data_IF_815599500074
#
_entry.id   IF_815599500074
#
_cell.length_a   1.000
_cell.length_b   1.000
_cell.length_c   1.000
_cell.angle_alpha   90.00
_cell.angle_beta   90.00
_cell.angle_gamma   90.00
#
_symmetry.space_group_name_H-M   'P 1'
#
loop_
_entity.id
_entity.type
_entity.pdbx_description
1 polymer ?
#
# COMPACT_ATOMS: atom_id res chain seq x y z
N UNK A 1 -12.18 8.11 -21.36
CA UNK A 1 -12.20 7.60 -21.56
C UNK A 1 -11.46 7.84 -20.60
N UNK A 2 -11.89 7.86 -20.06
CA UNK A 2 -11.17 8.05 -19.74
C UNK A 2 -11.13 7.55 -18.83
N UNK A 3 -10.76 7.54 -18.48
CA UNK A 3 -10.27 7.31 -17.79
C UNK A 3 -10.04 7.11 -17.20
N UNK A 4 -10.06 6.73 -15.97
CA UNK A 4 -9.46 6.84 -15.62
C UNK A 4 -8.83 6.18 -15.03
N UNK A 5 -8.95 6.30 -14.87
CA UNK A 5 -7.46 5.95 -14.16
C UNK A 5 -7.60 5.29 -13.15
N UNK A 6 -7.47 4.43 -12.99
CA UNK A 6 -7.02 3.59 -12.83
C UNK A 6 -5.91 3.01 -12.58
N UNK A 7 -5.41 4.33 -11.43
CA UNK A 7 -4.12 4.16 -10.99
C UNK A 7 -3.72 2.88 -10.31
N UNK A 8 -4.40 2.21 -10.07
CA UNK A 8 -4.18 0.79 -9.36
C UNK A 8 -4.32 -0.51 -10.43
N UNK A 9 -4.52 -0.38 -11.72
CA UNK A 9 -4.59 -1.44 -12.51
C UNK A 9 -3.40 -2.01 -13.09
N UNK A 10 -2.09 -1.89 -13.04
CA UNK A 10 -0.66 -2.11 -12.76
C UNK A 10 -0.05 -3.13 -11.65
N UNK A 11 -0.94 -2.78 -10.31
CA UNK A 11 -0.19 -3.13 -9.13
C UNK A 11 0.04 -4.88 -9.22
N UNK A 12 1.23 -5.16 -8.94
CA UNK A 12 1.62 -6.85 -9.42
C UNK A 12 1.92 -7.39 -7.95
N UNK A 13 1.85 -8.91 -7.72
CA UNK A 13 1.79 -9.20 -6.46
C UNK A 13 3.64 -9.22 -6.39
N UNK A 14 3.79 -9.02 -5.06
CA UNK A 14 4.81 -8.71 -4.13
C UNK A 14 5.63 -7.00 -4.62
N UNK A 15 4.76 -6.37 -5.24
CA UNK A 15 4.78 -4.68 -5.41
C UNK A 15 4.65 -3.95 -4.25
N UNK A 16 5.45 -2.89 -3.83
CA UNK A 16 5.38 -2.13 -2.88
C UNK A 16 4.49 -1.27 -3.46
N UNK A 17 3.72 -1.13 -2.33
CA UNK A 17 2.54 -0.03 -2.03
C UNK A 17 2.48 1.37 -1.19
N UNK A 18 1.67 2.08 -1.55
CA UNK A 18 1.23 2.83 -0.34
C UNK A 18 -0.05 2.99 -0.06
N UNK A 19 -0.73 3.13 1.50
CA UNK A 19 -1.83 3.22 1.67
C UNK A 19 -2.47 4.39 1.75
N UNK A 20 -3.54 4.43 1.65
CA UNK A 20 -3.90 5.86 0.96
C UNK A 20 -5.14 6.36 2.27
N UNK A 21 -5.02 5.31 3.25
CA UNK A 21 -6.28 5.46 3.79
C UNK A 21 -5.30 5.12 5.52
N UNK A 22 -6.40 5.49 6.70
CA UNK A 22 -6.15 4.92 7.53
C UNK A 22 -6.73 4.15 8.32
N UNK A 23 -6.28 3.17 8.98
CA UNK A 23 -6.34 1.66 9.85
C UNK A 23 -5.77 1.92 10.94
N UNK A 24 -6.70 2.70 12.01
CA UNK A 24 -5.92 2.84 13.35
C UNK A 24 -6.02 1.19 14.22
N UNK A 25 -7.29 0.63 13.76
CA UNK A 25 -7.00 -0.40 14.38
C UNK A 25 -6.59 -1.43 14.12
N UNK A 26 -5.40 -1.57 13.23
CA UNK A 26 -4.39 -2.04 12.50
C UNK A 26 -2.66 -1.50 12.85
N UNK A 27 -2.73 -0.30 13.30
CA UNK A 27 -1.44 0.32 13.26
C UNK A 27 -0.96 0.93 12.03
N UNK A 28 -2.31 1.04 10.77
CA UNK A 28 -1.76 1.80 9.83
C UNK A 28 -2.32 2.71 9.20
N UNK A 29 -1.24 3.46 8.85
CA UNK A 29 -1.91 5.21 8.81
C UNK A 29 -1.83 4.83 6.94
N UNK A 30 -2.09 6.22 6.47
CA UNK A 30 -2.03 6.89 5.34
C UNK A 30 -0.67 7.07 4.86
N UNK A 31 -0.10 7.02 3.44
CA UNK A 31 1.06 6.99 3.84
C UNK A 31 2.30 5.86 3.82
N UNK A 32 1.62 4.90 4.83
CA UNK A 32 2.35 3.22 5.36
C UNK A 32 3.16 2.64 4.28
N UNK A 33 3.88 1.74 3.86
CA UNK A 33 4.56 1.32 2.85
C UNK A 33 3.84 0.00 3.00
N UNK A 34 3.35 -1.22 2.15
CA UNK A 34 3.10 -2.45 2.33
C UNK A 34 3.45 -2.97 1.34
N UNK A 35 3.33 -4.48 0.78
CA UNK A 35 3.66 -5.65 -0.03
C UNK A 35 2.32 -6.33 -0.46
N UNK A 36 1.72 -6.23 -1.30
CA UNK A 36 1.26 -6.97 -2.36
C UNK A 36 1.40 -8.49 -1.82
N UNK A 37 0.72 -9.21 -1.37
CA UNK A 37 0.70 -10.55 -1.17
C UNK A 37 -0.09 -11.58 -1.54
N UNK A 38 -0.98 -10.85 -2.16
CA UNK A 38 -2.32 -11.37 -2.97
C UNK A 38 -3.38 -10.25 -3.73
N UNK A 39 -3.71 -10.94 -4.90
CA UNK A 39 -4.53 -10.34 -5.34
C UNK A 39 -5.78 -10.78 -5.75
N UNK A 40 -6.99 -10.09 -5.43
CA UNK A 40 -8.32 -10.88 -5.41
C UNK A 40 -9.08 -10.10 -6.65
N UNK A 41 -9.68 -11.02 -7.54
CA UNK A 41 -10.42 -10.23 -8.66
C UNK A 41 -12.07 -10.68 -8.06
N UNK A 42 -12.34 -11.90 -7.33
CA UNK A 42 -13.83 -11.76 -7.18
C UNK A 42 -13.83 -11.87 -5.56
N UNK A 43 -14.94 -11.42 -4.90
CA UNK A 43 -16.12 -11.41 -5.66
C UNK A 43 -16.20 -9.51 -6.22
N UNK A 44 -14.95 -9.00 -5.86
CA UNK A 44 -14.41 -7.53 -6.76
C UNK A 44 -13.64 -7.41 -6.63
N UNK A 45 -12.59 -6.50 -7.10
CA UNK A 45 -10.92 -6.63 -6.89
C UNK A 45 -10.65 -5.78 -5.29
N UNK A 46 -9.69 -6.34 -5.00
CA UNK A 46 -8.90 -6.31 -3.63
C UNK A 46 -7.82 -7.06 -3.52
N UNK A 47 -6.77 -6.26 -2.90
CA UNK A 47 -5.42 -6.27 -2.70
C UNK A 47 -5.19 -6.75 -0.84
N UNK A 48 -4.59 -8.26 -1.17
CA UNK A 48 -4.33 -8.61 0.03
C UNK A 48 -2.70 -7.73 0.69
N UNK A 49 -2.27 -6.60 1.54
CA UNK A 49 -1.43 -5.97 1.40
C UNK A 49 -0.57 -6.13 3.23
N UNK A 50 0.76 -6.54 3.48
CA UNK A 50 1.18 -7.10 4.35
C UNK A 50 1.98 -5.84 4.94
N UNK A 51 2.27 -5.10 6.09
CA UNK A 51 2.35 -3.83 6.62
C UNK A 51 3.47 -4.41 7.56
N UNK A 52 4.93 -3.81 7.73
CA UNK A 52 5.93 -4.45 8.19
C UNK A 52 6.77 -3.26 9.20
N UNK A 53 6.87 -3.66 10.42
CA UNK A 53 7.74 -3.10 11.32
C UNK A 53 8.91 -2.68 11.04
N UNK A 54 10.05 -2.05 11.27
CA UNK A 54 11.52 -1.75 10.78
C UNK A 54 12.24 -3.08 11.10
N UNK A 55 11.97 -4.25 11.83
CA UNK A 55 12.76 -5.29 12.18
C UNK A 55 12.28 -6.75 11.44
N UNK A 56 11.17 -6.13 10.77
CA UNK A 56 10.43 -6.86 9.48
C UNK A 56 9.78 -7.59 9.94
N UNK A 57 8.74 -7.96 11.32
CA UNK A 57 8.29 -8.41 12.15
C UNK A 57 7.00 -8.00 11.26
N UNK A 58 5.95 -8.61 11.10
CA UNK A 58 4.37 -8.57 10.30
C UNK A 58 3.83 -7.46 11.49
N UNK A 59 3.44 -6.19 11.32
CA UNK A 59 2.52 -5.15 12.12
C UNK A 59 1.08 -5.47 11.27
N UNK A 60 0.77 -5.82 10.14
CA UNK A 60 -0.95 -6.08 9.74
C UNK A 60 -0.88 -6.50 8.48
N UNK A 61 -1.79 -7.47 8.14
CA UNK A 61 -1.90 -7.79 6.73
C UNK A 61 -3.69 -7.25 6.90
N UNK A 62 -3.85 -6.45 5.91
CA UNK A 62 -5.11 -6.24 5.35
C UNK A 62 -5.51 -6.47 4.03
N UNK A 63 -6.77 -6.91 4.03
CA UNK A 63 -7.37 -6.72 2.42
C UNK A 63 -8.18 -4.92 2.21
N UNK A 64 -6.98 -4.67 1.49
CA UNK A 64 -7.79 -3.17 1.08
C UNK A 64 -8.49 -2.76 -0.75
N UNK A 65 -9.17 -1.98 -0.63
CA UNK A 65 -10.20 -1.85 -1.68
C UNK A 65 -8.87 -1.23 -2.76
N UNK A 66 -9.12 -1.37 -3.92
CA UNK A 66 -8.37 -0.18 -4.66
C UNK A 66 -8.33 1.06 -4.64
N UNK A 67 -9.08 2.01 -4.30
CA UNK A 67 -9.06 3.36 -3.98
C UNK A 67 -7.93 3.22 -2.31
N UNK A 68 -7.45 2.45 -1.94
CA UNK A 68 -7.01 2.49 -0.37
C UNK A 68 -5.83 2.16 -0.34
N UNK A 69 -4.91 2.05 -1.84
CA UNK A 69 -3.86 1.44 -2.09
C UNK A 69 -3.42 2.41 -3.15
N UNK A 70 -2.28 2.86 -3.34
CA UNK A 70 -1.83 3.38 -4.93
C UNK A 70 -0.05 2.94 -5.12
N UNK A 71 0.62 2.76 -5.85
CA UNK A 71 1.46 2.01 -6.33
C UNK A 71 2.73 3.33 -6.09
N UNK A 72 3.71 2.73 -5.68
CA UNK A 72 4.94 3.74 -5.38
C UNK A 72 5.69 4.63 -6.18
N UNK A 73 6.18 5.65 -6.34
CA UNK A 73 6.09 6.98 -6.99
C UNK A 73 7.24 6.82 -6.80
N UNK A 74 8.56 7.61 -7.61
CA UNK A 74 10.32 7.76 -7.07
C UNK A 74 9.83 9.02 -6.08
N UNK A 75 8.90 10.16 -6.21
CA UNK A 75 8.69 10.99 -5.44
C UNK A 75 7.95 10.73 -4.11
N UNK A 76 7.49 10.02 -3.91
CA UNK A 76 7.33 9.03 -2.27
C UNK A 76 8.61 8.49 -1.70
N UNK A 77 9.54 7.79 -2.74
CA UNK A 77 10.53 7.23 -2.57
C UNK A 77 11.65 8.23 -1.58
N UNK A 78 11.12 9.48 -2.51
CA UNK A 78 12.35 10.70 -1.62
C UNK A 78 11.75 11.00 -0.22
N UNK A 79 10.76 11.24 -0.18
CA UNK A 79 9.80 11.68 0.81
C UNK A 79 9.67 10.59 1.77
N UNK A 80 9.96 9.38 1.82
CA UNK A 80 10.10 7.96 2.86
C UNK A 80 11.57 8.36 2.93
N UNK A 81 12.94 8.32 2.52
CA UNK A 81 14.02 8.19 3.23
C UNK A 81 14.31 9.82 4.02
N UNK A 82 13.46 10.99 3.63
CA UNK A 82 13.43 11.88 4.37
C UNK A 82 13.01 11.54 5.91
N UNK A 83 11.59 10.89 5.33
CA UNK A 83 11.14 10.94 6.82
C UNK A 83 12.16 10.33 8.09
N UNK A 84 12.68 9.48 7.91
CA UNK A 84 13.61 8.49 8.66
C UNK A 84 14.72 9.47 9.43
N UNK A 85 15.51 9.79 8.33
CA UNK A 85 16.15 10.27 8.51
C UNK A 85 16.04 11.88 10.06
N UNK A 86 15.04 11.93 9.99
CA UNK A 86 14.33 13.31 10.71
C UNK A 86 14.71 12.97 12.14
N UNK A 87 14.61 11.39 12.27
CA UNK A 87 14.69 11.30 13.69
C UNK A 87 15.78 11.22 14.91
#
# INVERSE_FOLDING_TARGET
MLVCPRMNDNIKLLETVISTANFPGHSVLAGDLGTVVEIYTVPRPAYEVEFVNPDGSTRALLTLAPDQVRRLSPVDVMTTRQAPLAA
#
